data_IF_053009247728
#
_entry.id   IF_053009247728
#
_cell.length_a   1.000
_cell.length_b   1.000
_cell.length_c   1.000
_cell.angle_alpha   90.00
_cell.angle_beta   90.00
_cell.angle_gamma   90.00
#
_symmetry.space_group_name_H-M   'P 1'
#
loop_
_entity.id
_entity.type
_entity.pdbx_description
1 polymer ?
#
# COMPACT_ATOMS: atom_id res chain seq x y z
N UNK A 1 12.23 -65.44 -0.65
CA UNK A 1 11.54 -64.26 0.56
C UNK A 1 13.33 -63.39 0.63
N UNK A 2 12.99 -62.29 0.59
CA UNK A 2 13.48 -61.03 1.14
C UNK A 2 14.94 -60.77 0.53
N UNK A 3 14.93 -59.97 -0.21
CA UNK A 3 14.52 -58.47 -0.35
C UNK A 3 15.61 -57.33 -0.20
N UNK A 4 16.33 -57.26 -1.20
CA UNK A 4 17.29 -56.22 -1.30
C UNK A 4 16.69 -55.27 -2.59
N UNK A 5 16.01 -54.94 -2.27
CA UNK A 5 15.09 -53.34 -3.09
C UNK A 5 16.45 -52.11 -2.49
N UNK A 6 16.99 -51.35 -3.13
CA UNK A 6 17.29 -50.20 -3.14
C UNK A 6 18.55 -49.74 -3.43
N UNK A 7 18.69 -49.76 -4.62
CA UNK A 7 19.92 -48.75 -5.25
C UNK A 7 19.79 -48.52 -6.68
N UNK A 8 18.33 -47.61 -6.68
CA UNK A 8 18.06 -46.54 -8.32
C UNK A 8 17.46 -45.71 -8.02
N UNK A 9 17.99 -44.33 -7.06
CA UNK A 9 17.21 -43.25 -7.00
C UNK A 9 17.84 -42.47 -5.89
N UNK A 10 18.75 -41.77 -7.07
CA UNK A 10 19.55 -40.48 -6.99
C UNK A 10 20.42 -39.78 -7.88
N UNK A 11 19.22 -39.42 -9.07
CA UNK A 11 19.51 -38.79 -9.96
C UNK A 11 18.22 -38.31 -10.71
N UNK A 12 17.35 -37.67 -9.65
CA UNK A 12 16.30 -36.89 -10.13
C UNK A 12 16.33 -36.05 -8.62
N UNK A 13 17.15 -35.09 -8.48
CA UNK A 13 17.49 -33.68 -7.81
C UNK A 13 17.82 -32.45 -8.55
N UNK A 14 18.35 -32.35 -9.71
CA UNK A 14 17.96 -31.19 -10.74
C UNK A 14 17.14 -31.76 -11.57
N UNK A 15 16.05 -30.29 -11.09
CA UNK A 15 15.11 -29.79 -11.64
C UNK A 15 13.54 -29.69 -10.63
N UNK A 16 13.67 -29.15 -9.74
CA UNK A 16 12.82 -28.19 -9.06
C UNK A 16 13.04 -27.26 -8.55
N UNK A 17 14.27 -26.19 -9.39
CA UNK A 17 14.11 -24.72 -8.86
C UNK A 17 13.98 -24.09 -10.63
N UNK A 18 13.76 -24.57 -11.36
CA UNK A 18 13.49 -23.47 -12.28
C UNK A 18 11.98 -23.19 -12.88
N UNK A 19 11.11 -23.13 -11.76
CA UNK A 19 9.95 -22.34 -11.99
C UNK A 19 8.97 -21.85 -10.93
N UNK A 20 10.51 -21.11 -10.25
CA UNK A 20 9.80 -19.14 -9.63
C UNK A 20 10.42 -18.47 -11.04
N UNK A 21 9.08 -18.19 -11.83
CA UNK A 21 9.30 -17.74 -13.43
C UNK A 21 9.64 -15.92 -12.70
N UNK A 22 10.28 -15.41 -13.60
CA UNK A 22 11.04 -13.98 -13.44
C UNK A 22 9.91 -13.30 -12.30
N UNK A 23 10.45 -12.75 -11.71
CA UNK A 23 9.73 -11.74 -10.58
C UNK A 23 9.13 -10.92 -11.35
N UNK A 24 10.31 -10.15 -13.13
CA UNK A 24 9.97 -9.06 -13.59
C UNK A 24 10.32 -9.90 -14.83
N UNK A 25 9.53 -8.89 -16.25
CA UNK A 25 9.92 -9.32 -17.70
C UNK A 25 10.67 -7.87 -18.01
N UNK A 26 11.76 -7.51 -18.25
CA UNK A 26 12.59 -6.35 -18.35
C UNK A 26 11.31 -5.33 -18.93
N UNK A 27 11.71 -4.35 -19.55
CA UNK A 27 10.99 -3.21 -20.05
C UNK A 27 11.35 -2.32 -20.80
N UNK A 28 11.22 -1.60 -22.01
CA UNK A 28 11.75 -0.35 -22.19
C UNK A 28 11.38 0.64 -21.02
N UNK A 29 12.21 1.86 -21.00
CA UNK A 29 11.72 2.80 -20.27
C UNK A 29 10.87 3.63 -21.11
N UNK A 30 10.60 3.33 -22.12
CA UNK A 30 9.24 4.13 -23.27
C UNK A 30 8.09 3.10 -23.33
N UNK A 31 8.20 1.80 -23.02
CA UNK A 31 6.97 1.13 -23.19
C UNK A 31 5.94 0.78 -21.50
N UNK A 32 5.23 1.70 -21.82
CA UNK A 32 4.30 1.93 -20.64
C UNK A 32 3.71 1.14 -20.42
N UNK A 33 3.12 0.03 -21.38
CA UNK A 33 2.19 -1.05 -21.60
C UNK A 33 2.92 -1.78 -20.76
N UNK A 34 4.29 -2.28 -21.65
CA UNK A 34 4.93 -3.71 -20.54
C UNK A 34 5.35 -3.01 -18.93
N UNK A 35 5.42 -1.72 -18.66
CA UNK A 35 5.88 -1.20 -17.39
C UNK A 35 4.68 -1.40 -16.63
N UNK A 36 3.61 -0.88 -17.02
CA UNK A 36 1.99 -1.76 -16.46
C UNK A 36 2.06 -2.74 -16.08
N UNK A 37 2.37 -3.46 -17.04
CA UNK A 37 1.91 -5.16 -16.94
C UNK A 37 3.19 -5.83 -16.25
N UNK A 38 4.52 -5.55 -15.66
CA UNK A 38 5.60 -5.81 -15.30
C UNK A 38 5.15 -5.31 -13.64
N UNK A 39 4.76 -4.27 -13.63
CA UNK A 39 4.55 -3.57 -11.86
C UNK A 39 3.04 -4.42 -11.43
N UNK A 40 1.89 -4.39 -12.63
CA UNK A 40 1.18 -4.98 -11.95
C UNK A 40 1.12 -6.68 -11.68
N UNK A 41 1.78 -7.10 -12.14
CA UNK A 41 2.44 -8.87 -12.22
C UNK A 41 3.31 -8.92 -10.87
N UNK A 42 4.40 -7.79 -10.34
CA UNK A 42 4.73 -7.73 -9.32
C UNK A 42 3.98 -7.64 -8.09
N UNK A 43 3.31 -6.48 -7.93
CA UNK A 43 2.19 -6.23 -6.37
C UNK A 43 1.02 -7.25 -6.46
N UNK A 44 0.68 -8.39 -7.37
CA UNK A 44 -0.11 -9.60 -7.72
C UNK A 44 0.74 -10.60 -6.88
N UNK A 45 2.53 -10.91 -7.04
CA UNK A 45 2.86 -11.66 -7.08
C UNK A 45 3.47 -11.11 -5.51
N UNK A 46 3.77 -10.40 -5.11
CA UNK A 46 4.64 -9.48 -4.10
C UNK A 46 3.70 -8.84 -2.68
N UNK A 47 1.92 -9.34 -3.11
CA UNK A 47 0.63 -8.75 -2.40
C UNK A 47 1.00 -9.57 -1.03
N UNK A 48 1.49 -10.57 -0.59
CA UNK A 48 1.51 -11.29 0.89
C UNK A 48 2.75 -11.25 1.13
N UNK A 49 3.94 -10.45 0.82
CA UNK A 49 4.92 -10.05 1.10
C UNK A 49 5.75 -11.43 0.50
N UNK A 50 7.35 -11.08 0.83
CA UNK A 50 8.49 -12.10 0.25
C UNK A 50 9.43 -11.52 1.46
N UNK A 51 9.43 -12.61 2.73
CA UNK A 51 10.46 -11.80 3.57
C UNK A 51 11.74 -12.27 2.86
N UNK A 52 12.13 -13.28 2.43
CA UNK A 52 13.57 -13.32 1.83
C UNK A 52 13.83 -11.93 0.76
N UNK A 53 13.15 -11.24 0.69
CA UNK A 53 13.54 -10.31 -0.27
C UNK A 53 13.19 -8.65 0.37
N UNK A 54 12.77 -8.69 1.75
CA UNK A 54 12.13 -7.68 2.42
C UNK A 54 11.14 -7.05 1.58
N UNK A 55 10.25 -7.97 1.26
CA UNK A 55 8.45 -7.43 0.54
C UNK A 55 7.81 -8.07 1.59
N UNK A 56 6.87 -6.40 2.35
CA UNK A 56 5.98 -6.40 2.98
C UNK A 56 4.71 -7.05 2.68
N UNK A 57 4.14 -7.49 2.98
CA UNK A 57 2.63 -7.82 2.39
C UNK A 57 2.04 -6.39 2.71
N UNK A 58 1.28 -6.40 1.67
CA UNK A 58 0.36 -5.36 0.97
C UNK A 58 -1.11 -5.44 1.28
N UNK A 59 -1.56 -6.77 0.93
CA UNK A 59 -3.22 -7.23 1.35
C UNK A 59 -2.95 -8.42 1.47
N UNK A 60 -3.72 -8.87 3.12
CA UNK A 60 -4.09 -7.51 3.79
C UNK A 60 -3.37 -6.89 4.24
N UNK A 61 -3.13 -5.36 4.46
CA UNK A 61 -1.85 -4.84 5.36
C UNK A 61 -2.76 -4.11 6.34
N UNK A 62 -1.25 -4.61 7.64
CA UNK A 62 -1.67 -4.24 8.75
C UNK A 62 -1.29 -3.00 9.30
N UNK A 63 -1.87 -2.13 9.80
CA UNK A 63 -1.09 -0.89 10.24
C UNK A 63 -1.51 -0.72 11.99
N UNK A 64 -0.58 -0.65 13.03
CA UNK A 64 -0.89 -0.64 14.28
C UNK A 64 -1.32 -0.02 14.91
N UNK A 65 -1.08 1.39 14.71
CA UNK A 65 -1.77 2.61 14.82
C UNK A 65 -2.02 3.64 14.04
N UNK A 66 -2.65 4.52 14.26
CA UNK A 66 -2.96 5.97 12.65
C UNK A 66 -3.50 6.75 13.61
N UNK A 67 -3.16 8.22 14.51
CA UNK A 67 -3.51 9.26 14.44
C UNK A 67 -4.02 10.29 13.45
N UNK A 68 -5.35 10.50 13.43
CA UNK A 68 -5.88 11.70 12.08
C UNK A 68 -6.50 12.61 13.18
N UNK A 69 -5.94 13.67 13.14
CA UNK A 69 -6.63 15.05 13.42
C UNK A 69 -7.55 15.73 12.15
N UNK A 70 -8.71 15.12 12.27
CA UNK A 70 -9.69 15.17 11.32
C UNK A 70 -10.41 16.53 11.13
N UNK A 71 -10.84 17.04 12.22
CA UNK A 71 -11.05 18.40 12.31
C UNK A 71 -11.00 19.39 13.21
N UNK A 72 -10.07 20.52 13.53
CA UNK A 72 -10.17 21.65 14.45
C UNK A 72 -10.79 22.01 14.95
N UNK A 73 -12.31 22.59 14.25
CA UNK A 73 -13.10 23.54 14.65
C UNK A 73 -13.81 22.85 15.71
N UNK A 74 -13.98 21.39 16.17
CA UNK A 74 -14.63 20.65 16.72
C UNK A 74 -13.65 19.30 17.52
N UNK A 75 -12.59 19.26 17.58
CA UNK A 75 -11.23 19.08 18.38
C UNK A 75 -11.55 17.25 17.93
N UNK A 76 -12.01 17.06 16.68
CA UNK A 76 -11.91 16.02 16.09
C UNK A 76 -10.64 15.03 15.99
N UNK A 77 -10.80 14.11 16.76
CA UNK A 77 -9.24 13.02 16.53
C UNK A 77 -9.99 11.54 16.17
N UNK A 78 -9.61 11.43 15.41
CA UNK A 78 -9.66 9.68 15.11
C UNK A 78 -8.14 9.05 15.47
N UNK A 79 -8.23 7.78 16.65
CA UNK A 79 -7.12 6.91 16.85
C UNK A 79 -7.40 5.72 16.13
N UNK A 80 -6.81 5.53 15.24
CA UNK A 80 -7.02 4.21 14.68
C UNK A 80 -6.40 3.01 15.24
N UNK A 81 -6.61 2.04 15.31
CA UNK A 81 -5.69 0.88 16.00
C UNK A 81 -6.44 -0.29 14.97
N UNK A 82 -5.03 -1.39 15.23
CA UNK A 82 -5.38 -2.57 14.21
C UNK A 82 -6.05 -2.02 12.90
N UNK A 83 -5.76 -1.46 11.97
CA UNK A 83 -6.16 -1.22 10.29
C UNK A 83 -5.62 -2.88 9.86
N UNK A 84 -6.83 -3.05 8.88
CA UNK A 84 -7.09 -4.35 8.11
C UNK A 84 -7.36 -3.56 6.95
N UNK A 85 -6.49 -3.43 6.08
CA UNK A 85 -6.70 -2.65 4.70
C UNK A 85 -6.82 -3.83 3.56
N UNK A 86 -7.03 -3.76 2.83
CA UNK A 86 -7.58 -5.27 1.64
C UNK A 86 -7.84 -4.23 0.34
N UNK A 87 -7.56 -4.54 -0.60
CA UNK A 87 -7.57 -4.09 -1.57
C UNK A 87 -6.95 -3.85 -3.07
N UNK A 88 -5.66 -3.40 -2.13
CA UNK A 88 -4.64 -3.14 -2.70
C UNK A 88 -4.07 -4.30 -3.67
N UNK A 89 -4.16 -5.53 -3.71
CA UNK A 89 -3.37 -6.79 -4.79
C UNK A 89 -4.22 -6.19 -5.77
N UNK A 90 -5.29 -5.73 -6.45
CA UNK A 90 -5.93 -5.81 -7.27
C UNK A 90 -6.13 -4.12 -7.85
N UNK A 91 -5.06 -3.46 -7.24
CA UNK A 91 -4.53 -1.79 -7.94
C UNK A 91 -4.49 -2.20 -9.28
N UNK A 92 -4.89 -1.33 -10.11
CA UNK A 92 -4.16 -0.75 -11.38
C UNK A 92 -3.67 0.29 -11.56
N UNK A 93 -2.28 0.32 -12.66
CA UNK A 93 -1.78 1.58 -12.70
C UNK A 93 -2.35 2.63 -13.73
N UNK A 94 -2.77 3.76 -13.23
CA UNK A 94 -3.30 4.82 -14.03
C UNK A 94 -2.28 5.82 -14.58
N UNK A 95 -1.11 5.77 -14.00
CA UNK A 95 -0.20 6.63 -14.27
C UNK A 95 1.25 6.44 -13.85
N UNK A 96 1.84 5.75 -14.98
CA UNK A 96 3.31 5.76 -14.75
C UNK A 96 4.33 5.98 -16.04
N UNK A 97 5.19 7.31 -15.21
CA UNK A 97 6.23 8.18 -15.79
C UNK A 97 7.15 8.01 -15.44
N UNK A 98 8.75 7.77 -15.79
CA UNK A 98 9.87 7.94 -15.58
C UNK A 98 10.75 9.10 -16.42
N UNK A 99 11.07 9.65 -15.53
CA UNK A 99 12.41 10.89 -16.30
C UNK A 99 13.50 10.49 -16.35
N UNK A 100 13.89 9.86 -16.84
CA UNK A 100 15.46 9.39 -16.94
C UNK A 100 16.80 10.80 -17.24
N UNK A 101 17.00 11.87 -17.63
CA UNK A 101 17.40 13.23 -17.25
C UNK A 101 17.19 13.63 -16.01
N UNK A 102 16.06 13.53 -15.19
CA UNK A 102 15.93 14.00 -13.74
C UNK A 102 16.04 13.20 -12.64
N UNK A 103 16.25 11.65 -13.33
CA UNK A 103 16.06 10.85 -12.41
C UNK A 103 14.76 10.73 -11.37
N UNK A 104 13.90 10.61 -12.00
CA UNK A 104 12.56 10.86 -11.50
C UNK A 104 11.14 9.83 -11.70
N UNK A 105 10.44 8.81 -10.70
CA UNK A 105 9.91 7.82 -11.30
C UNK A 105 7.85 8.81 -10.67
N UNK A 106 7.20 9.00 -11.37
CA UNK A 106 5.81 9.28 -10.83
C UNK A 106 5.16 7.84 -10.89
N UNK A 107 4.45 7.12 -10.24
CA UNK A 107 3.58 5.99 -10.00
C UNK A 107 2.10 6.31 -9.89
N UNK A 108 1.04 6.41 -9.90
CA UNK A 108 -0.15 6.36 -9.61
C UNK A 108 -0.87 4.89 -9.77
N UNK A 109 -1.87 4.71 -8.27
CA UNK A 109 -2.21 3.41 -9.20
C UNK A 109 -3.54 3.82 -8.58
N UNK A 110 -5.08 3.30 -9.07
CA UNK A 110 -6.67 3.19 -8.73
C UNK A 110 -6.66 1.98 -7.96
N UNK A 111 -7.12 2.13 -6.53
CA UNK A 111 -7.64 0.37 -6.32
C UNK A 111 -8.75 1.27 -5.42
N UNK A 112 -9.19 -0.03 -5.34
CA UNK A 112 -10.85 0.07 -4.60
C UNK A 112 -10.00 -0.81 -3.36
N UNK A 113 -10.73 0.18 -1.56
CA UNK A 113 -10.01 -0.23 -0.56
C UNK A 113 -11.23 -0.67 0.44
N UNK A 114 -10.96 -1.67 1.11
CA UNK A 114 -11.78 -1.58 2.47
C UNK A 114 -10.52 -1.85 3.18
N UNK A 115 -11.19 -1.05 4.47
CA UNK A 115 -10.34 -0.55 6.02
C UNK A 115 -11.20 -1.05 6.90
N UNK A 116 -10.75 -1.75 7.36
CA UNK A 116 -11.54 -2.21 8.93
C UNK A 116 -10.76 -1.76 10.11
N UNK A 117 -11.23 -1.07 10.81
CA UNK A 117 -10.35 -0.55 12.37
C UNK A 117 -10.85 -0.32 13.26
N UNK A 118 -10.36 -0.88 14.44
CA UNK A 118 -11.06 -0.02 16.04
C UNK A 118 -10.51 1.07 16.08
N UNK A 119 -11.50 2.10 16.67
CA UNK A 119 -11.64 3.71 16.82
C UNK A 119 -11.79 3.81 17.62
N UNK A 120 -11.07 5.05 18.32
CA UNK A 120 -11.73 6.05 19.15
C UNK A 120 -11.64 7.57 18.89
N UNK A 121 -12.70 7.90 18.89
CA UNK A 121 -13.40 8.83 17.95
C UNK A 121 -13.40 10.02 19.16
N UNK A 122 -12.05 10.91 19.83
CA UNK A 122 -12.08 12.07 20.71
C UNK A 122 -12.91 13.26 19.79
N UNK A 123 -14.11 13.81 20.63
CA UNK A 123 -13.80 15.22 20.62
C UNK A 123 -12.77 16.14 21.89
N UNK A 124 -11.78 16.31 21.30
CA UNK A 124 -10.92 16.72 22.68
C UNK A 124 -11.04 18.31 23.06
N UNK A 125 -11.92 18.73 22.56
CA UNK A 125 -12.57 20.43 23.07
C UNK A 125 -13.08 20.03 24.47
N UNK A 126 -14.30 18.86 24.00
CA UNK A 126 -15.49 18.21 24.93
C UNK A 126 -14.79 16.95 26.12
N UNK A 127 -12.97 16.83 25.74
CA UNK A 127 -12.60 15.56 26.75
C UNK A 127 -13.47 14.25 26.13
N UNK A 128 -14.18 14.18 25.27
CA UNK A 128 -14.83 13.01 25.44
C UNK A 128 -14.21 12.19 24.32
N UNK A 129 -14.74 11.02 24.50
CA UNK A 129 -14.22 9.77 23.98
C UNK A 129 -15.03 8.65 23.29
N UNK A 130 -15.07 8.06 22.10
CA UNK A 130 -15.71 7.04 21.51
C UNK A 130 -15.28 6.23 20.74
N UNK A 131 -15.27 4.82 21.66
CA UNK A 131 -14.71 3.77 20.93
C UNK A 131 -15.83 2.34 20.30
N UNK A 132 -15.30 2.38 19.07
CA UNK A 132 -16.32 1.14 18.35
C UNK A 132 -15.20 0.67 17.59
N UNK A 133 -15.65 0.12 16.22
CA UNK A 133 -15.31 -0.57 15.11
C UNK A 133 -15.71 0.53 13.58
N UNK A 134 -14.82 0.86 12.90
CA UNK A 134 -15.11 1.70 11.97
C UNK A 134 -14.42 0.60 10.63
N UNK A 135 -15.47 0.88 9.32
CA UNK A 135 -15.64 0.04 7.97
C UNK A 135 -15.65 1.57 7.26
N UNK A 136 -14.70 1.77 6.07
CA UNK A 136 -14.15 2.31 4.85
C UNK A 136 -14.30 1.61 4.20
N UNK A 137 -15.10 2.06 3.49
CA UNK A 137 -15.00 1.69 1.76
C UNK A 137 -14.73 2.35 0.54
N UNK A 138 -13.59 2.86 -0.44
CA UNK A 138 -13.63 3.80 -0.94
C UNK A 138 -12.52 3.79 -2.47
N UNK A 139 -12.66 4.05 -3.29
CA UNK A 139 -12.15 3.90 -3.90
C UNK A 139 -10.85 4.59 -4.68
N UNK A 140 -9.60 4.98 -4.68
CA UNK A 140 -8.62 6.11 -4.72
C UNK A 140 -7.63 6.10 -6.07
N UNK A 141 -7.50 6.94 -6.19
CA UNK A 141 -5.62 7.10 -7.14
C UNK A 141 -4.99 7.40 -6.00
N UNK A 142 -4.30 6.44 -5.67
CA UNK A 142 -3.08 7.14 -5.14
C UNK A 142 -1.26 7.00 -5.89
N UNK A 143 -0.39 7.89 -5.38
CA UNK A 143 0.39 8.04 -5.86
C UNK A 143 1.25 7.90 -5.37
N UNK A 144 2.82 7.60 -5.75
CA UNK A 144 4.12 7.44 -5.27
C UNK A 144 4.71 8.86 -6.51
N UNK A 145 5.89 9.34 -6.26
CA UNK A 145 6.76 10.28 -6.70
C UNK A 145 7.86 10.27 -5.89
N UNK A 146 8.77 9.17 -6.84
CA UNK A 146 10.31 9.39 -6.01
C UNK A 146 11.66 9.51 -7.10
N UNK A 147 13.03 9.63 -6.56
CA UNK A 147 13.64 9.91 -7.21
C UNK A 147 14.67 8.49 -7.30
N UNK A 148 15.51 8.50 -8.06
CA UNK A 148 16.62 7.08 -8.47
C UNK A 148 18.08 7.53 -8.65
N UNK A 149 18.82 6.78 -8.22
CA UNK A 149 19.99 6.56 -9.16
C UNK A 149 20.62 5.13 -9.36
N UNK A 150 21.25 5.10 -9.88
CA UNK A 150 22.13 3.78 -10.08
C UNK A 150 23.25 3.71 -9.71
N UNK A 151 23.76 2.55 -8.98
CA UNK A 151 25.08 2.40 -8.13
C UNK A 151 25.66 0.90 -8.48
N UNK A 152 26.77 0.55 -8.54
CA UNK A 152 27.51 -0.86 -8.80
C UNK A 152 27.54 -1.28 -7.21
N UNK A 153 27.47 -2.43 -7.66
CA UNK A 153 27.54 -3.43 -6.37
C UNK A 153 29.61 -3.66 -6.11
N UNK A 154 29.92 -4.56 -5.41
CA UNK A 154 31.00 -5.02 -5.06
C UNK A 154 31.75 -5.24 -6.28
N UNK A 155 30.50 -5.99 -7.11
CA UNK A 155 30.81 -7.29 -8.40
C UNK A 155 30.73 -6.11 -9.72
N UNK A 156 30.30 -4.60 -9.56
CA UNK A 156 30.26 -4.02 -10.54
C UNK A 156 28.85 -3.87 -11.91
N UNK A 157 27.86 -4.67 -10.50
CA UNK A 157 26.74 -4.62 -11.11
C UNK A 157 25.70 -3.77 -11.00
N UNK A 158 24.90 -2.92 -11.61
CA UNK A 158 24.69 -1.76 -11.59
C UNK A 158 23.34 -2.46 -10.94
N UNK A 159 22.67 -1.75 -10.14
CA UNK A 159 21.48 -1.90 -9.17
C UNK A 159 20.61 -0.02 -9.02
N UNK A 160 19.40 -0.41 -8.76
CA UNK A 160 18.64 1.31 -8.88
C UNK A 160 18.85 1.15 -7.27
N UNK A 161 18.67 2.38 -7.06
CA UNK A 161 18.94 2.96 -5.55
C UNK A 161 17.28 4.00 -5.67
N UNK A 162 16.37 3.66 -4.70
CA UNK A 162 15.48 4.57 -4.77
C UNK A 162 15.00 5.52 -3.41
N UNK A 163 15.41 6.58 -3.91
CA UNK A 163 15.56 7.17 -3.34
C UNK A 163 13.87 7.43 -2.37
N UNK A 164 13.85 8.88 -1.46
CA UNK A 164 12.46 9.12 -0.44
C UNK A 164 11.57 9.52 -1.47
N UNK A 165 10.36 9.11 -1.15
CA UNK A 165 8.59 9.48 -2.27
C UNK A 165 8.17 10.28 -1.50
N UNK A 166 7.78 10.80 -2.22
CA UNK A 166 6.49 11.68 -1.37
C UNK A 166 5.15 11.28 -2.36
N UNK A 167 3.77 10.87 -1.50
CA UNK A 167 2.84 10.34 -1.46
C UNK A 167 1.69 11.42 -2.05
N UNK A 168 0.81 10.96 -2.84
CA UNK A 168 -0.23 11.74 -3.20
C UNK A 168 -1.64 10.96 -3.32
N UNK A 169 -2.91 11.54 -2.88
CA UNK A 169 -3.92 10.60 -2.60
C UNK A 169 -4.75 11.57 -3.14
N UNK A 170 -5.99 10.80 -4.11
CA UNK A 170 -7.08 11.77 -4.17
C UNK A 170 -8.20 10.72 -4.38
N UNK A 171 -9.35 10.68 -3.98
CA UNK A 171 -10.71 9.86 -3.64
C UNK A 171 -11.18 10.13 -5.24
N UNK A 172 -12.14 9.03 -5.56
CA UNK A 172 -13.03 9.05 -6.29
C UNK A 172 -14.38 8.86 -5.64
N UNK A 173 -14.64 9.91 -5.62
CA UNK A 173 -16.39 10.41 -5.27
C UNK A 173 -16.31 10.06 -3.75
N UNK A 174 -17.16 10.24 -2.52
CA UNK A 174 -17.32 10.14 -1.22
C UNK A 174 -17.08 8.96 -0.57
N UNK A 175 -15.71 8.46 -0.01
CA UNK A 175 -15.52 7.53 0.74
C UNK A 175 -16.92 7.32 1.67
N UNK A 176 -17.28 5.71 1.72
CA UNK A 176 -18.34 5.21 2.80
C UNK A 176 -18.08 4.62 4.19
N UNK A 177 -18.39 5.56 5.00
CA UNK A 177 -18.16 5.40 6.10
C UNK A 177 -19.17 4.54 7.06
N UNK A 178 -19.13 3.71 7.90
CA UNK A 178 -19.38 2.54 8.60
C UNK A 178 -19.26 2.50 9.69
N UNK A 179 -20.12 2.96 10.57
CA UNK A 179 -19.93 2.53 12.38
C UNK A 179 -20.39 1.01 12.62
N UNK A 180 -20.03 0.27 13.96
CA UNK A 180 -20.93 -0.59 14.56
C UNK A 180 -21.68 0.03 15.14
N UNK A 181 -22.94 -0.67 15.64
CA UNK A 181 -24.38 -0.23 16.17
C UNK A 181 -23.94 0.56 17.57
N UNK A 182 -23.29 -0.30 17.98
CA UNK A 182 -22.80 0.46 19.32
C UNK A 182 -22.33 1.87 19.53
N UNK A 183 -21.02 2.00 18.65
CA UNK A 183 -20.54 3.47 18.56
C UNK A 183 -21.19 4.58 17.64
N UNK A 184 -21.92 4.38 16.43
CA UNK A 184 -23.29 5.13 16.35
C UNK A 184 -24.32 5.49 17.02
N UNK A 185 -24.90 4.33 17.69
CA UNK A 185 -25.59 4.51 18.79
C UNK A 185 -25.44 5.90 19.84
N UNK A 186 -24.20 5.46 20.35
CA UNK A 186 -23.31 6.36 21.12
C UNK A 186 -23.00 7.59 20.78
N UNK A 187 -22.84 7.66 19.53
CA UNK A 187 -22.47 9.17 19.01
C UNK A 187 -23.86 9.72 19.20
N UNK A 188 -25.05 8.99 18.39
CA UNK A 188 -26.20 9.68 18.09
C UNK A 188 -27.22 9.61 19.54
N UNK A 189 -26.74 9.54 20.69
CA UNK A 189 -27.05 9.84 22.03
C UNK A 189 -26.60 10.61 22.88
N UNK A 190 -25.25 11.12 22.23
CA UNK A 190 -24.24 11.98 23.35
C UNK A 190 -25.07 13.37 22.93
N UNK A 191 -25.26 14.57 23.79
CA UNK A 191 -25.58 15.81 23.88
C UNK A 191 -24.28 16.46 22.76
N UNK A 192 -23.48 16.43 22.77
CA UNK A 192 -21.96 17.15 22.34
C UNK A 192 -21.92 16.98 20.86
N UNK A 193 -22.18 15.63 20.39
CA UNK A 193 -21.89 15.34 19.53
C UNK A 193 -23.22 15.72 18.66
N UNK A 194 -24.18 15.09 19.13
CA UNK A 194 -25.74 15.87 18.67
C UNK A 194 -25.55 17.90 18.41
N UNK A 195 -24.80 18.37 19.13
CA UNK A 195 -24.60 19.53 19.09
C UNK A 195 -23.40 19.98 17.94
N UNK A 196 -22.36 19.42 18.08
CA UNK A 196 -22.04 19.44 16.47
C UNK A 196 -22.17 18.67 15.26
N UNK A 197 -23.03 17.82 15.19
CA UNK A 197 -23.64 17.16 13.93
C UNK A 197 -23.65 18.02 12.55
N UNK A 198 -24.64 19.19 12.95
CA UNK A 198 -24.43 20.16 11.59
C UNK A 198 -23.47 19.85 10.69
N UNK A 199 -22.63 20.83 12.07
CA UNK A 199 -20.92 20.54 11.64
C UNK A 199 -20.00 20.26 10.89
N UNK A 200 -20.58 19.02 11.41
CA UNK A 200 -19.55 17.56 10.95
C UNK A 200 -20.38 17.10 9.38
N UNK A 201 -21.96 17.24 9.40
CA UNK A 201 -22.11 16.98 7.88
C UNK A 201 -21.74 18.01 7.19
N UNK A 202 -22.07 18.96 7.62
CA UNK A 202 -21.10 20.20 6.36
C UNK A 202 -19.80 19.91 5.97
N UNK A 203 -18.66 19.71 6.60
CA UNK A 203 -17.56 18.92 6.56
C UNK A 203 -17.23 17.87 6.32
N UNK A 204 -18.45 16.61 6.37
CA UNK A 204 -18.05 15.59 6.41
C UNK A 204 -17.42 15.05 5.25
N UNK A 205 -17.54 15.21 4.04
CA UNK A 205 -16.77 15.24 2.74
C UNK A 205 -14.99 15.25 3.18
N UNK A 206 -14.52 16.34 3.33
CA UNK A 206 -13.22 16.73 3.64
C UNK A 206 -13.00 16.25 4.39
N UNK A 207 -13.39 15.64 5.90
CA UNK A 207 -13.00 14.86 7.07
C UNK A 207 -12.64 13.78 6.81
N UNK A 208 -13.52 12.56 6.11
CA UNK A 208 -13.54 11.71 5.43
C UNK A 208 -12.45 11.26 4.49
N UNK A 209 -11.99 12.19 3.53
CA UNK A 209 -11.06 12.50 2.56
C UNK A 209 -9.44 13.05 3.04
N UNK A 210 -9.37 13.62 4.07
CA UNK A 210 -8.25 13.90 5.13
C UNK A 210 -7.82 12.58 5.97
N UNK A 211 -8.52 11.94 6.36
CA UNK A 211 -8.89 10.80 7.25
C UNK A 211 -8.31 9.48 6.42
N UNK A 212 -8.97 9.32 5.08
CA UNK A 212 -8.83 7.75 4.17
C UNK A 212 -7.29 8.54 3.46
N UNK A 213 -7.12 9.65 3.23
CA UNK A 213 -5.45 10.00 2.68
C UNK A 213 -4.60 9.75 3.55
N UNK A 214 -4.34 9.95 4.76
CA UNK A 214 -3.65 9.57 5.91
C UNK A 214 -3.14 7.91 5.86
N UNK A 215 -4.28 7.34 5.58
CA UNK A 215 -4.41 5.88 5.88
C UNK A 215 -3.75 5.42 4.23
N UNK A 216 -4.43 5.98 3.01
CA UNK A 216 -3.33 5.63 1.71
C UNK A 216 -1.85 6.40 1.95
N UNK A 217 -1.57 7.21 2.76
CA UNK A 217 0.08 8.03 2.83
C UNK A 217 0.47 6.51 3.55
N UNK A 218 0.17 5.54 4.45
CA UNK A 218 1.05 4.75 5.22
C UNK A 218 1.19 3.45 3.91
N UNK A 219 0.39 3.10 3.52
CA UNK A 219 -0.16 2.11 2.20
C UNK A 219 1.17 2.41 1.44
N UNK A 220 1.29 3.35 1.14
CA UNK A 220 1.89 3.88 -0.35
C UNK A 220 3.60 3.39 0.32
N UNK A 221 3.65 3.78 1.72
CA UNK A 221 5.23 3.50 2.10
C UNK A 221 5.55 2.35 2.13
N UNK A 222 4.57 1.15 2.26
CA UNK A 222 5.29 0.05 2.12
C UNK A 222 5.25 -0.57 1.00
N UNK A 223 4.23 0.57 -0.47
CA UNK A 223 4.27 0.02 -1.90
C UNK A 223 5.48 0.33 -1.82
N UNK A 224 6.20 1.23 -1.80
CA UNK A 224 7.73 2.12 -2.00
C UNK A 224 8.60 1.27 -1.48
N UNK A 225 8.63 0.80 -0.34
CA UNK A 225 9.60 -0.10 0.41
C UNK A 225 10.26 -1.34 -0.50
N UNK A 226 8.33 -1.90 -0.97
CA UNK A 226 8.46 -3.39 -1.41
C UNK A 226 9.59 -2.82 -3.00
N UNK A 227 8.98 -1.89 -3.51
CA UNK A 227 9.61 -1.56 -5.08
C UNK A 227 11.09 -1.52 -4.68
N UNK A 228 11.63 -0.59 -3.02
CA UNK A 228 13.76 -0.19 -3.30
C UNK A 228 13.50 -1.57 -3.11
N UNK A 229 12.82 -2.39 -1.60
CA UNK A 229 13.62 -3.93 -1.51
C UNK A 229 14.39 -4.77 -2.95
N UNK A 230 13.51 -4.40 -3.76
CA UNK A 230 13.51 -5.40 -4.92
C UNK A 230 14.94 -4.77 -5.67
N UNK A 231 14.66 -3.37 -5.76
CA UNK A 231 16.07 -2.72 -6.62
C UNK A 231 17.31 -3.25 -6.13
N UNK A 232 17.31 -3.02 -4.92
CA UNK A 232 18.37 -3.41 -4.36
C UNK A 232 19.18 -4.51 -4.77
N UNK A 233 18.14 -5.87 -4.61
CA UNK A 233 18.63 -7.20 -5.18
C UNK A 233 18.56 -7.18 -6.77
N UNK A 234 17.89 -6.91 -7.42
CA UNK A 234 18.24 -7.24 -9.18
C UNK A 234 18.63 -5.86 -9.73
N UNK A 235 19.53 -6.80 -10.57
CA UNK A 235 20.01 -5.46 -11.51
C UNK A 235 19.28 -4.75 -12.30
N UNK A 236 19.67 -3.59 -12.39
CA UNK A 236 18.86 -2.53 -13.24
C UNK A 236 18.40 -3.01 -14.46
N UNK A 237 18.77 -4.00 -15.16
CA UNK A 237 18.62 -4.79 -16.21
C UNK A 237 17.53 -5.66 -16.14
N UNK A 238 16.94 -6.14 -14.81
CA UNK A 238 15.97 -6.59 -14.69
C UNK A 238 14.24 -6.42 -14.93
N UNK A 239 14.76 -4.92 -14.60
CA UNK A 239 13.42 -3.88 -14.86
C UNK A 239 13.48 -3.15 -16.13
N UNK A 240 14.81 -2.77 -16.44
CA UNK A 240 14.84 -1.99 -17.93
C UNK A 240 15.71 -2.21 -18.93
N UNK A 241 15.39 -2.40 -20.24
CA UNK A 241 16.32 -2.91 -21.27
C UNK A 241 17.09 -1.85 -21.66
N UNK A 242 16.98 -0.45 -21.23
CA UNK A 242 17.31 0.80 -21.83
C UNK A 242 18.23 1.74 -20.72
N UNK A 243 18.53 1.54 -19.70
CA UNK A 243 19.19 1.79 -18.72
C UNK A 243 20.09 1.33 -17.75
N UNK A 244 21.11 1.90 -18.69
CA UNK A 244 22.16 1.80 -18.38
C UNK A 244 23.10 2.92 -17.11
#
# INVERSE_FOLDING_TARGET
MNGFKVFLFLLFAKCVLSDQGALFEPCSTQDIACLSRATQQFLEKACRGVPEYDIRPIDPLIISSLDVAAYDDIGLIFHFKNLNITGLKNQKISDFRMDTTRKSVLLKTQADLNVVADVVIELSKQSKSFAGVMNIQASIIGGAKYSYDLQDDSKGVKHFEVGQETISCESIGEPAVNLNPELADALLKDPDTTHYRKDYEAHRVSIRQRSLCKIVELCYVDVVHNIRAVAKILPSTAFFTDVN
#
